data_IF_677608680975
#
_entry.id   IF_677608680975
#
_cell.length_a   1.000
_cell.length_b   1.000
_cell.length_c   1.000
_cell.angle_alpha   90.00
_cell.angle_beta   90.00
_cell.angle_gamma   90.00
#
_symmetry.space_group_name_H-M   'P 1'
#
loop_
_entity.id
_entity.type
_entity.pdbx_description
1 polymer ?
#
# COMPACT_ATOMS: atom_id res chain seq x y z
N UNK A 1 34.69 11.69 36.37
CA UNK A 1 33.09 12.29 35.92
C UNK A 1 32.83 12.37 34.73
N UNK A 2 32.66 11.74 33.29
CA UNK A 2 32.55 11.78 32.08
C UNK A 2 32.55 9.92 31.13
N UNK A 3 31.07 9.78 31.08
CA UNK A 3 30.85 10.57 29.86
C UNK A 3 29.21 10.05 30.00
N UNK A 4 27.82 10.18 30.39
CA UNK A 4 26.66 10.16 30.02
C UNK A 4 26.29 10.47 28.46
N UNK A 5 26.82 9.77 27.46
CA UNK A 5 26.71 9.91 25.75
C UNK A 5 26.24 8.83 24.91
N UNK A 6 25.78 7.30 25.08
CA UNK A 6 25.54 6.76 23.85
C UNK A 6 24.12 6.60 24.12
N UNK A 7 22.90 6.78 25.37
CA UNK A 7 21.72 6.59 25.26
C UNK A 7 20.83 7.73 24.37
N UNK A 8 21.22 8.94 23.96
CA UNK A 8 21.05 9.51 23.61
C UNK A 8 20.59 9.11 21.72
N UNK A 9 21.69 8.82 21.43
CA UNK A 9 21.63 8.13 19.92
C UNK A 9 20.99 7.38 19.56
N UNK A 10 20.95 6.34 20.83
CA UNK A 10 20.08 5.41 20.48
C UNK A 10 18.50 5.61 20.00
N UNK A 11 17.72 6.42 21.25
CA UNK A 11 16.72 6.91 21.10
C UNK A 11 15.78 7.79 19.72
N UNK A 12 16.97 8.34 19.38
CA UNK A 12 16.73 9.07 18.11
C UNK A 12 16.79 8.33 17.41
N UNK A 13 17.24 6.79 17.12
CA UNK A 13 17.23 6.09 15.50
C UNK A 13 16.04 5.39 15.53
N UNK A 14 15.24 5.20 16.77
CA UNK A 14 13.71 4.62 17.74
C UNK A 14 12.69 5.28 17.39
N UNK A 15 13.15 6.71 17.48
CA UNK A 15 12.39 7.97 17.22
C UNK A 15 11.94 8.02 15.56
N UNK A 16 13.08 7.64 14.59
CA UNK A 16 12.98 7.74 13.12
C UNK A 16 12.52 6.59 12.54
N UNK A 17 12.59 5.24 13.37
CA UNK A 17 11.60 4.18 12.77
C UNK A 17 10.07 3.66 13.16
N UNK A 18 9.51 5.13 13.60
CA UNK A 18 7.83 4.94 14.02
C UNK A 18 7.78 6.10 13.28
N UNK A 19 8.37 7.30 12.43
CA UNK A 19 8.04 8.26 11.44
C UNK A 19 7.70 7.64 10.48
N UNK A 20 7.95 6.50 9.83
CA UNK A 20 7.31 6.18 8.40
C UNK A 20 6.81 4.71 8.42
N UNK A 21 5.78 3.77 9.18
CA UNK A 21 5.52 3.33 9.12
C UNK A 21 3.50 3.74 8.96
N UNK A 22 3.57 3.99 7.53
CA UNK A 22 2.15 3.88 7.13
C UNK A 22 1.87 2.50 7.07
N UNK A 23 1.11 1.87 8.00
CA UNK A 23 0.76 0.27 8.55
C UNK A 23 0.32 0.29 6.93
N UNK A 24 0.99 -0.66 6.30
CA UNK A 24 0.71 -1.46 4.91
C UNK A 24 -0.63 -1.84 5.39
N UNK A 25 -1.96 -1.83 4.61
CA UNK A 25 -3.04 -2.40 4.45
C UNK A 25 -2.56 -4.61 4.60
N UNK A 26 -3.27 -4.99 5.13
CA UNK A 26 -3.09 -6.46 5.75
C UNK A 26 -3.56 -7.52 4.20
N UNK A 27 -2.59 -8.13 3.69
CA UNK A 27 -2.98 -9.13 2.75
C UNK A 27 -4.27 -10.11 2.91
N UNK A 28 -5.06 -9.66 1.91
CA UNK A 28 -6.59 -10.46 2.44
C UNK A 28 -7.77 -9.39 2.42
N UNK A 29 -7.59 -8.47 3.08
CA UNK A 29 -8.25 -7.17 3.28
C UNK A 29 -8.56 -6.55 2.18
N UNK A 30 -9.88 -5.55 2.20
CA UNK A 30 -10.63 -4.95 1.20
C UNK A 30 -9.59 -3.41 1.09
N UNK A 31 -8.81 -3.09 1.93
CA UNK A 31 -8.11 -2.37 2.00
C UNK A 31 -6.81 -2.30 1.31
N UNK A 32 -6.33 -3.47 1.62
CA UNK A 32 -5.17 -4.11 1.11
C UNK A 32 -5.47 -4.02 -0.74
N UNK A 33 -7.19 -4.76 -1.25
CA UNK A 33 -7.16 -4.72 -2.83
C UNK A 33 -6.92 -2.86 -3.25
N UNK A 34 -7.70 -2.54 -2.52
CA UNK A 34 -7.85 -0.87 -2.96
C UNK A 34 -6.38 -0.36 -2.87
N UNK A 35 -5.39 -0.61 -2.10
CA UNK A 35 -4.31 -0.34 -2.34
C UNK A 35 -3.33 -1.11 -3.40
N UNK A 36 -3.39 -2.01 -3.43
CA UNK A 36 -2.72 -2.28 -4.48
C UNK A 36 -3.29 -2.71 -5.89
N UNK A 37 -4.69 -2.33 -6.18
CA UNK A 37 -4.98 -1.60 -7.64
C UNK A 37 -4.31 0.21 -7.37
N UNK A 38 -4.37 0.62 -6.77
CA UNK A 38 -3.64 1.88 -6.43
C UNK A 38 -2.54 1.71 -7.40
N UNK A 39 -1.77 0.99 -6.35
CA UNK A 39 -0.13 0.92 -6.98
C UNK A 39 0.18 0.07 -8.09
N UNK A 40 -0.97 -0.89 -8.35
CA UNK A 40 -1.00 -1.20 -9.94
C UNK A 40 -1.21 -0.29 -10.82
N UNK A 41 -1.93 0.74 -10.67
CA UNK A 41 -1.49 2.06 -11.80
C UNK A 41 -0.53 3.07 -11.93
N UNK A 42 -0.19 3.49 -10.41
CA UNK A 42 1.19 3.81 -10.34
C UNK A 42 2.33 3.35 -11.20
N UNK A 43 2.66 1.74 -11.27
CA UNK A 43 3.38 1.01 -11.75
C UNK A 43 3.18 0.84 -13.47
N UNK A 44 2.16 1.54 -13.75
CA UNK A 44 1.52 1.62 -15.09
C UNK A 44 0.76 -0.30 -15.81
N UNK A 45 0.48 -0.54 -14.79
CA UNK A 45 -0.07 -1.65 -15.12
C UNK A 45 -1.97 -1.49 -15.34
N UNK A 46 -1.85 -2.55 -16.18
CA UNK A 46 -3.62 -2.80 -16.89
C UNK A 46 -4.51 -3.55 -15.68
N UNK A 47 -5.28 -3.25 -14.98
CA UNK A 47 -6.09 -3.47 -14.12
C UNK A 47 -7.82 -3.65 -14.30
N UNK A 48 -8.19 -4.95 -14.46
CA UNK A 48 -9.87 -5.13 -14.60
C UNK A 48 -9.86 -4.77 -12.76
N UNK A 49 -10.21 -3.62 -12.33
CA UNK A 49 -11.17 -3.49 -11.45
C UNK A 49 -12.56 -3.44 -11.25
N UNK A 50 -13.31 -3.39 -12.39
CA UNK A 50 -14.97 -3.89 -11.93
C UNK A 50 -14.69 -5.14 -11.87
N UNK A 51 -13.74 -6.32 -12.03
CA UNK A 51 -13.73 -7.53 -12.23
C UNK A 51 -13.82 -7.72 -10.67
N UNK A 52 -12.50 -7.21 -10.44
CA UNK A 52 -12.10 -7.07 -8.69
C UNK A 52 -13.60 -6.88 -7.46
N UNK A 53 -14.09 -5.69 -8.09
CA UNK A 53 -15.09 -5.17 -7.26
C UNK A 53 -16.47 -6.34 -7.45
N UNK A 54 -16.50 -6.87 -8.70
CA UNK A 54 -17.59 -7.66 -8.87
C UNK A 54 -17.40 -9.13 -7.61
N UNK A 55 -16.30 -9.61 -7.67
CA UNK A 55 -15.78 -10.55 -6.86
C UNK A 55 -15.97 -10.44 -5.14
N UNK A 56 -16.17 -9.22 -5.02
CA UNK A 56 -15.95 -8.37 -3.43
C UNK A 56 -17.82 -8.33 -2.95
N UNK A 57 -17.71 -8.52 -1.45
CA UNK A 57 -18.74 -9.29 -1.09
C UNK A 57 -20.19 -7.62 -1.21
N UNK A 58 -20.73 -7.59 -0.86
CA UNK A 58 -21.48 -6.38 -1.05
C UNK A 58 -21.30 -5.00 -0.10
N UNK A 59 -21.19 -5.32 0.67
CA UNK A 59 -20.46 -4.81 1.73
C UNK A 59 -19.86 -4.23 1.92
N UNK A 60 -18.44 -4.79 1.24
CA UNK A 60 -16.84 -4.59 1.05
C UNK A 60 -16.85 -3.90 -0.55
N UNK A 61 -17.53 -3.89 -1.41
CA UNK A 61 -17.52 -2.90 -2.60
C UNK A 61 -17.33 -1.85 -2.40
N UNK A 62 -18.45 -0.96 -1.69
CA UNK A 62 -18.45 0.37 -1.09
C UNK A 62 -16.87 0.69 -0.70
N UNK A 63 -16.75 0.22 0.50
CA UNK A 63 -15.59 0.02 1.22
C UNK A 63 -14.26 0.18 0.81
N UNK A 64 -13.84 -0.48 -0.48
CA UNK A 64 -13.15 -0.64 -1.43
C UNK A 64 -13.25 0.25 -2.12
N UNK A 65 -14.34 1.29 -2.84
CA UNK A 65 -14.39 2.83 -3.54
C UNK A 65 -13.55 3.61 -2.68
N UNK A 66 -13.83 3.96 -1.46
CA UNK A 66 -13.54 4.64 -0.98
C UNK A 66 -12.34 4.59 -0.37
N UNK A 67 -11.54 3.20 -0.13
CA UNK A 67 -10.60 3.27 0.30
C UNK A 67 -9.67 3.29 -0.46
N UNK A 68 -9.87 2.89 -2.15
CA UNK A 68 -9.24 3.03 -3.22
C UNK A 68 -8.62 4.38 -3.75
N UNK A 69 -9.88 5.79 -3.58
CA UNK A 69 -10.35 6.43 -4.01
C UNK A 69 -9.18 7.60 -2.75
N UNK A 70 -9.09 7.44 -1.93
CA UNK A 70 -7.85 7.74 -0.37
C UNK A 70 -6.61 7.29 -1.21
N UNK A 71 -6.36 6.29 -1.56
CA UNK A 71 -4.93 5.78 -2.27
C UNK A 71 -4.88 6.68 -3.44
N UNK A 72 -5.55 7.03 -4.33
CA UNK A 72 -5.34 7.34 -5.38
C UNK A 72 -4.95 9.07 -5.44
N UNK A 73 -5.43 9.38 -4.15
CA UNK A 73 -5.38 10.89 -3.91
C UNK A 73 -3.68 11.13 -3.34
N UNK A 74 -3.41 9.98 -2.33
CA UNK A 74 -2.06 9.66 -1.51
C UNK A 74 -1.51 9.75 -2.68
N UNK A 75 -1.42 8.46 -3.53
CA UNK A 75 -0.26 8.56 -5.00
C UNK A 75 -0.35 9.95 -5.62
N UNK A 76 -1.53 10.69 -5.95
CA UNK A 76 -1.57 11.82 -6.97
C UNK A 76 -0.13 12.88 -5.96
N UNK A 77 -0.50 12.97 -4.49
CA UNK A 77 -0.07 14.00 -3.97
C UNK A 77 1.67 13.43 -3.69
N UNK A 78 1.94 12.32 -3.44
CA UNK A 78 3.49 11.57 -3.56
C UNK A 78 4.03 10.60 -5.16
N UNK A 79 3.69 10.92 -6.12
CA UNK A 79 4.02 10.48 -7.36
C UNK A 79 5.52 9.07 -6.92
N UNK A 80 5.23 8.27 -6.78
CA UNK A 80 6.37 6.99 -6.99
C UNK A 80 6.32 5.53 -7.77
N UNK A 81 7.25 6.13 -9.33
CA UNK A 81 7.28 5.08 -10.09
C UNK A 81 7.64 3.90 -9.42
N UNK A 82 7.41 2.95 -10.03
CA UNK A 82 7.90 1.43 -9.83
C UNK A 82 9.34 0.59 -10.78
N UNK A 83 10.11 0.03 -9.25
CA UNK A 83 10.72 -0.45 -10.20
C UNK A 83 10.64 -1.87 -10.97
N UNK A 84 11.35 -2.76 -11.66
CA UNK A 84 10.88 -3.88 -12.33
C UNK A 84 10.46 -4.79 -11.44
N UNK A 85 11.35 -5.21 -10.19
CA UNK A 85 11.16 -6.38 -9.37
C UNK A 85 9.43 -5.61 -8.62
N UNK A 86 9.17 -4.33 -7.84
CA UNK A 86 7.79 -3.92 -7.68
C UNK A 86 6.80 -4.33 -8.65
N UNK A 87 6.94 -3.96 -9.84
CA UNK A 87 5.81 -3.75 -11.09
C UNK A 87 5.26 -5.76 -11.25
N UNK A 88 6.42 -6.47 -11.30
CA UNK A 88 6.24 -7.85 -11.00
C UNK A 88 5.91 -8.54 -10.02
N UNK A 89 5.65 -7.39 -8.68
CA UNK A 89 5.16 -8.33 -7.68
C UNK A 89 3.79 -7.78 -7.37
N UNK A 90 3.65 -6.92 -7.60
CA UNK A 90 2.07 -5.88 -8.19
C UNK A 90 1.21 -6.96 -9.30
N UNK A 91 2.27 -6.93 -10.12
CA UNK A 91 1.68 -7.59 -10.95
C UNK A 91 0.72 -8.98 -10.83
N UNK A 92 1.63 -10.06 -9.89
CA UNK A 92 1.35 -11.18 -9.18
C UNK A 92 0.09 -11.14 -8.23
N UNK A 93 0.30 -10.11 -7.57
CA UNK A 93 -0.80 -9.01 -6.88
C UNK A 93 -2.38 -9.23 -6.92
N UNK A 94 -2.49 -8.22 -8.66
CA UNK A 94 -3.61 -8.01 -9.22
C UNK A 94 -3.97 -9.61 -9.69
N UNK A 95 -3.18 -10.21 -9.97
CA UNK A 95 -3.59 -11.36 -10.95
C UNK A 95 -4.30 -12.53 -9.90
N UNK A 96 -3.78 -12.28 -8.36
CA UNK A 96 -4.80 -13.48 -7.48
C UNK A 96 -5.63 -12.28 -6.97
N UNK A 97 -5.55 -11.16 -7.26
CA UNK A 97 -7.10 -10.60 -6.78
C UNK A 97 -8.10 -10.82 -7.71
N UNK A 98 -7.72 -10.86 -9.23
CA UNK A 98 -8.44 -10.96 -10.17
C UNK A 98 -9.11 -12.50 -10.36
N UNK A 99 -8.73 -13.27 -9.65
CA UNK A 99 -8.92 -15.04 -9.40
C UNK A 99 -9.55 -14.98 -7.99
N UNK A 100 -9.57 -14.82 -6.82
CA UNK A 100 -10.21 -14.29 -5.72
C UNK A 100 -11.59 -14.57 -6.15
#
# INVERSE_FOLDING_TARGET
MTILKPLAAGAMLLALAGCTSVANPRPGTVEYAAATVSRAYDCGLRVDRGGIIARLDRQDRQRFVEANARFAVKSYKAPHRCDTAERERVQGEIGVLARR
#
